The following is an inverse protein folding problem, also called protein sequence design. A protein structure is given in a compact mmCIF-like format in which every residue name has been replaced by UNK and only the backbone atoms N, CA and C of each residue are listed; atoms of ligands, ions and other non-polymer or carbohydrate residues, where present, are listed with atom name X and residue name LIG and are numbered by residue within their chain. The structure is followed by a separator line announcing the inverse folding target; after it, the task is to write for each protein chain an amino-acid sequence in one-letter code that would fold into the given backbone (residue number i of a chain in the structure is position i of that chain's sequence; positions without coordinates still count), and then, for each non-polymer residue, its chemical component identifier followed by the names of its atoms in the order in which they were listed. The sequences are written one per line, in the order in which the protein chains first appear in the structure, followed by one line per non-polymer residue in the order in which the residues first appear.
data_IF_684692102282
#
_entry.id   IF_684692102282
#
_cell.length_a   1.000
_cell.length_b   1.000
_cell.length_c   1.000
_cell.angle_alpha   90.00
_cell.angle_beta   90.00
_cell.angle_gamma   90.00
#
_symmetry.space_group_name_H-M   'P 1'
#
loop_
_entity.id
_entity.type
_entity.pdbx_description
1 polymer ?
#
# COMPACT_ATOMS: atom_id res chain seq x y z
N UNK A 1 17.72 48.69 -70.76
CA UNK A 1 17.23 48.79 -69.44
C UNK A 1 16.42 47.10 -69.33
N UNK A 2 16.56 46.49 -68.01
CA UNK A 2 16.05 45.58 -67.44
C UNK A 2 17.02 44.91 -66.72
N UNK A 3 17.07 45.51 -65.05
CA UNK A 3 16.36 44.08 -64.40
C UNK A 3 16.87 43.01 -64.38
N UNK A 4 17.78 42.64 -63.21
CA UNK A 4 17.26 42.35 -61.85
C UNK A 4 18.38 41.99 -61.12
N UNK A 5 18.26 43.02 -59.95
CA UNK A 5 18.96 43.11 -58.40
C UNK A 5 19.00 41.68 -57.89
N UNK A 6 20.21 40.59 -57.53
CA UNK A 6 20.53 39.64 -57.12
C UNK A 6 20.26 40.54 -55.39
N UNK A 7 19.00 39.76 -54.98
CA UNK A 7 18.30 39.88 -53.79
C UNK A 7 18.75 38.58 -52.71
N UNK A 8 19.98 39.00 -52.34
CA UNK A 8 20.26 37.65 -51.03
C UNK A 8 19.25 38.52 -50.12
N UNK A 9 18.44 37.69 -49.72
CA UNK A 9 17.43 37.66 -48.84
C UNK A 9 18.03 37.12 -47.55
N UNK A 10 17.81 37.12 -46.11
CA UNK A 10 18.43 36.09 -45.56
C UNK A 10 17.56 35.39 -45.71
N UNK A 11 17.64 33.64 -45.55
CA UNK A 11 16.95 33.10 -45.34
C UNK A 11 16.62 32.72 -43.88
N UNK A 12 15.76 33.74 -43.61
CA UNK A 12 14.77 33.19 -42.26
C UNK A 12 13.27 31.95 -43.01
N UNK A 13 13.71 30.81 -43.00
CA UNK A 13 12.75 30.08 -43.03
C UNK A 13 12.28 29.60 -41.66
N UNK A 14 11.56 30.71 -40.96
CA UNK A 14 10.62 30.16 -39.59
C UNK A 14 11.21 28.88 -39.14
N UNK A 15 12.45 28.07 -38.27
CA UNK A 15 11.90 27.29 -37.28
C UNK A 15 10.48 27.38 -36.96
N UNK A 16 9.63 26.46 -37.38
CA UNK A 16 8.77 26.09 -35.96
C UNK A 16 9.88 25.03 -35.49
N UNK A 17 10.06 25.60 -34.52
CA UNK A 17 10.81 24.82 -33.40
C UNK A 17 9.38 24.57 -32.86
N UNK A 18 8.60 23.65 -32.23
CA UNK A 18 7.78 23.26 -31.62
C UNK A 18 8.56 23.40 -30.33
N UNK A 19 8.58 24.03 -29.43
CA UNK A 19 9.12 24.50 -28.09
C UNK A 19 8.85 22.89 -27.68
N UNK A 20 9.38 21.86 -27.83
CA UNK A 20 9.48 20.60 -27.40
C UNK A 20 10.61 21.27 -26.03
N UNK A 21 9.62 21.65 -24.97
CA UNK A 21 10.38 21.75 -24.01
C UNK A 21 10.73 20.23 -23.70
N UNK A 22 12.00 20.13 -24.25
CA UNK A 22 12.56 19.11 -23.83
C UNK A 22 12.89 18.97 -22.23
N UNK A 23 12.00 17.66 -21.49
CA UNK A 23 12.23 18.01 -20.43
C UNK A 23 13.42 17.80 -19.74
N UNK A 24 13.85 18.88 -19.20
CA UNK A 24 15.25 19.24 -18.73
C UNK A 24 15.18 18.96 -17.30
N UNK A 25 16.32 18.53 -16.81
CA UNK A 25 16.48 18.36 -15.62
C UNK A 25 16.02 20.06 -14.28
N UNK A 26 16.15 21.59 -15.46
CA UNK A 26 15.44 22.23 -15.21
C UNK A 26 14.19 22.45 -14.43
N UNK A 27 13.06 21.23 -14.85
CA UNK A 27 11.99 21.62 -14.77
C UNK A 27 11.45 20.80 -13.91
N UNK A 28 12.35 19.54 -14.03
CA UNK A 28 11.81 17.85 -13.05
C UNK A 28 12.76 18.18 -11.90
N UNK A 29 11.83 18.15 -10.55
CA UNK A 29 12.57 18.43 -9.05
C UNK A 29 12.31 17.03 -8.24
N UNK A 30 13.30 16.22 -8.49
CA UNK A 30 13.53 15.12 -7.64
C UNK A 30 13.10 15.05 -5.89
N UNK A 31 12.48 16.13 -5.54
CA UNK A 31 12.32 16.48 -3.94
C UNK A 31 13.37 16.65 -3.31
N UNK A 32 15.17 16.33 -3.61
CA UNK A 32 16.55 15.82 -3.37
C UNK A 32 16.69 14.98 -2.76
N UNK A 33 15.67 13.60 -3.11
CA UNK A 33 15.91 12.32 -2.72
C UNK A 33 16.11 11.56 -4.21
N UNK A 34 16.81 12.08 -5.38
CA UNK A 34 17.27 11.26 -6.38
C UNK A 34 17.77 12.38 -7.76
N UNK A 35 18.60 11.63 -8.49
CA UNK A 35 19.07 12.81 -9.07
C UNK A 35 18.01 12.54 -10.51
N UNK A 36 18.32 13.19 -11.64
CA UNK A 36 17.55 13.51 -12.43
C UNK A 36 18.41 13.46 -13.66
N UNK A 37 17.88 12.49 -14.37
CA UNK A 37 19.11 11.79 -15.44
C UNK A 37 17.77 11.91 -16.68
N UNK A 38 18.87 12.87 -17.78
CA UNK A 38 17.54 13.01 -19.34
C UNK A 38 18.52 11.97 -20.24
N UNK A 39 16.97 10.90 -20.62
CA UNK A 39 16.75 9.86 -21.44
C UNK A 39 16.57 10.34 -22.99
N UNK A 40 17.26 11.88 -23.43
CA UNK A 40 16.70 12.43 -25.15
C UNK A 40 15.70 13.00 -24.72
N UNK A 41 14.67 12.22 -24.95
CA UNK A 41 12.93 12.89 -25.26
C UNK A 41 11.98 12.71 -23.77
N UNK A 42 12.82 11.80 -23.15
CA UNK A 42 12.19 11.59 -21.17
C UNK A 42 13.26 12.25 -20.61
N UNK A 43 12.73 12.33 -19.49
CA UNK A 43 13.73 12.50 -18.05
C UNK A 43 12.93 12.01 -17.12
N UNK A 44 13.84 11.20 -16.16
CA UNK A 44 12.92 10.32 -15.49
C UNK A 44 14.04 10.46 -14.17
N UNK A 45 13.57 10.97 -12.96
CA UNK A 45 14.04 10.48 -11.30
C UNK A 45 14.40 9.33 -11.06
N UNK A 46 16.12 9.42 -11.18
CA UNK A 46 16.84 8.02 -10.34
C UNK A 46 16.70 8.15 -8.78
N UNK A 47 15.66 7.33 -8.21
CA UNK A 47 15.88 7.87 -6.82
C UNK A 47 16.37 7.15 -5.93
N UNK A 48 16.76 7.54 -4.77
CA UNK A 48 17.91 6.84 -3.90
C UNK A 48 17.14 5.51 -3.06
N UNK A 49 18.07 4.92 -2.48
CA UNK A 49 17.09 3.81 -1.64
C UNK A 49 16.49 4.39 -0.78
N UNK A 50 15.00 3.82 -0.51
CA UNK A 50 14.11 3.90 0.48
C UNK A 50 13.03 4.88 0.04
N UNK A 51 13.26 5.52 -1.48
CA UNK A 51 12.28 6.47 -2.16
C UNK A 51 11.64 5.73 -3.21
N UNK A 52 10.30 6.02 -3.69
CA UNK A 52 9.75 5.39 -5.04
C UNK A 52 8.87 6.98 -5.61
N UNK A 53 8.20 6.28 -6.80
CA UNK A 53 7.59 7.57 -7.41
C UNK A 53 7.93 8.42 -8.70
N UNK A 54 7.71 8.72 -9.32
CA UNK A 54 8.07 9.83 -10.61
C UNK A 54 9.03 10.73 -10.29
N UNK A 55 9.28 11.36 -8.79
CA UNK A 55 9.64 12.47 -8.62
C UNK A 55 10.10 12.14 -7.46
N UNK A 56 10.48 11.15 -6.45
CA UNK A 56 11.62 10.36 -5.50
C UNK A 56 10.39 10.95 -4.67
N UNK A 57 9.10 11.48 -4.62
CA UNK A 57 8.33 11.80 -3.02
C UNK A 57 7.93 11.02 -2.02
N UNK A 58 7.56 9.63 -2.75
CA UNK A 58 7.33 8.37 -1.62
C UNK A 58 8.50 7.83 -1.36
N UNK A 59 8.03 7.65 0.08
CA UNK A 59 8.95 6.43 0.59
C UNK A 59 8.44 4.91 0.68
N UNK A 60 9.70 3.90 0.25
CA UNK A 60 9.07 2.51 0.17
C UNK A 60 8.92 1.68 1.17
N UNK A 61 9.27 2.51 2.61
CA UNK A 61 8.21 2.36 3.94
C UNK A 61 7.00 2.54 3.56
N UNK A 62 6.50 3.66 3.16
CA UNK A 62 4.68 3.86 2.88
C UNK A 62 3.94 2.48 2.10
N UNK A 63 5.11 1.98 1.48
CA UNK A 63 4.35 0.30 0.08
C UNK A 63 4.47 -0.60 1.29
N UNK A 64 5.39 -0.75 2.04
CA UNK A 64 5.43 -1.84 2.99
C UNK A 64 4.79 -1.68 4.75
N UNK A 65 4.00 -0.64 5.20
CA UNK A 65 3.23 -0.21 6.11
C UNK A 65 1.59 -0.48 6.16
N UNK A 66 1.41 -0.45 4.21
CA UNK A 66 -0.23 -0.94 4.05
C UNK A 66 0.29 -2.70 4.22
N UNK A 67 0.49 -3.20 3.81
CA UNK A 67 0.82 -5.08 4.10
C UNK A 67 0.65 -5.45 5.74
N UNK A 68 1.91 -4.70 6.49
CA UNK A 68 1.85 -4.77 7.86
C UNK A 68 0.49 -4.60 8.55
N UNK A 69 -0.14 -3.36 8.43
CA UNK A 69 -1.41 -2.75 8.84
C UNK A 69 -2.39 -3.80 8.31
N UNK A 70 -2.46 -4.26 7.14
CA UNK A 70 -3.68 -5.29 6.93
C UNK A 70 -3.72 -6.29 7.66
N UNK A 71 -2.35 -7.63 7.47
CA UNK A 71 -1.77 -8.57 8.31
C UNK A 71 -2.30 -8.72 10.17
N UNK A 72 -1.28 -7.14 10.58
CA UNK A 72 -2.03 -6.90 11.76
C UNK A 72 -4.00 -7.29 12.33
N UNK A 73 -4.37 -6.24 11.35
CA UNK A 73 -5.90 -6.61 11.26
C UNK A 73 -6.41 -7.72 11.20
N UNK A 74 -5.91 -8.45 10.22
CA UNK A 74 -6.16 -9.95 9.63
C UNK A 74 -6.27 -11.24 11.10
N UNK A 75 -4.65 -10.85 11.71
CA UNK A 75 -4.53 -11.15 12.74
C UNK A 75 -5.85 -10.92 14.40
N UNK A 76 -5.84 -10.04 14.41
CA UNK A 76 -6.73 -9.40 15.63
C UNK A 76 -8.38 -10.03 15.33
N UNK A 77 -8.61 -10.26 14.33
CA UNK A 77 -10.04 -10.58 13.77
C UNK A 77 -10.04 -11.86 13.63
N UNK A 78 -8.99 -13.15 13.52
CA UNK A 78 -8.83 -13.80 13.84
C UNK A 78 -8.81 -14.47 15.14
N UNK A 79 -8.05 -13.98 16.60
CA UNK A 79 -7.63 -14.16 17.53
C UNK A 79 -8.87 -14.10 18.13
N UNK A 80 -9.61 -13.30 17.72
CA UNK A 80 -11.14 -12.13 18.74
C UNK A 80 -12.11 -13.68 18.21
N UNK A 81 -12.53 -14.16 17.09
CA UNK A 81 -13.15 -15.03 15.93
C UNK A 81 -12.98 -16.06 17.35
N UNK A 82 -11.50 -17.01 17.09
CA UNK A 82 -11.49 -17.96 17.66
C UNK A 82 -11.77 -18.18 19.23
N UNK A 83 -11.04 -17.04 19.82
CA UNK A 83 -11.87 -16.96 21.29
C UNK A 83 -13.07 -16.81 21.40
N UNK A 84 -13.89 -16.34 20.70
CA UNK A 84 -15.23 -16.31 20.51
C UNK A 84 -15.92 -17.60 20.43
N UNK A 85 -15.24 -18.14 19.83
CA UNK A 85 -15.48 -19.92 18.95
C UNK A 85 -15.34 -20.50 20.59
N UNK A 86 -14.08 -20.18 20.86
CA UNK A 86 -13.48 -21.39 21.77
C UNK A 86 -14.24 -21.15 23.17
N UNK A 87 -14.88 -19.84 23.95
CA UNK A 87 -15.61 -18.91 24.78
C UNK A 87 -16.89 -19.86 24.52
N UNK A 88 -17.54 -20.27 23.32
CA UNK A 88 -18.91 -20.28 23.24
C UNK A 88 -18.29 -22.32 22.82
N UNK A 89 -17.68 -22.56 22.75
CA UNK A 89 -17.66 -24.24 23.22
C UNK A 89 -17.00 -24.71 24.83
N UNK A 90 -16.35 -24.01 25.24
CA UNK A 90 -16.45 -23.71 26.53
C UNK A 90 -17.95 -23.48 27.60
N UNK A 91 -18.28 -22.65 26.61
CA UNK A 91 -19.80 -22.58 27.33
C UNK A 91 -20.67 -23.54 27.28
N UNK A 92 -20.84 -23.69 25.93
CA UNK A 92 -21.44 -24.94 25.68
C UNK A 92 -21.20 -26.36 26.69
N UNK A 93 -19.72 -26.61 26.78
CA UNK A 93 -19.38 -28.11 27.28
C UNK A 93 -19.47 -27.92 28.83
N UNK A 94 -19.43 -26.24 29.74
CA UNK A 94 -19.84 -25.87 30.73
C UNK A 94 -21.03 -26.41 30.93
N UNK A 95 -21.68 -25.76 30.52
CA UNK A 95 -23.23 -26.41 30.89
C UNK A 95 -23.45 -27.30 30.74
N UNK A 96 -23.15 -27.95 29.81
CA UNK A 96 -22.88 -29.67 29.76
C UNK A 96 -22.65 -30.62 31.18
N UNK A 97 -21.43 -30.18 31.59
CA UNK A 97 -20.96 -30.68 32.47
C UNK A 97 -22.36 -30.03 34.11
N UNK A 98 -22.45 -29.04 34.13
CA UNK A 98 -23.18 -28.48 35.02
C UNK A 98 -24.83 -29.40 34.75
N UNK A 99 -25.06 -29.89 34.08
CA UNK A 99 -26.46 -30.67 33.80
C UNK A 99 -25.64 -32.17 34.33
N UNK A 100 -24.78 -32.78 34.20
CA UNK A 100 -24.30 -33.92 33.86
C UNK A 100 -23.79 -34.19 35.78
N UNK A 101 -23.47 -33.09 36.39
CA UNK A 101 -23.10 -32.71 37.64
C UNK A 101 -24.48 -32.89 39.19
N UNK A 102 -25.48 -32.19 38.15
CA UNK A 102 -27.06 -32.33 38.45
C UNK A 102 -27.66 -33.42 38.78
N UNK A 103 -27.71 -34.31 37.58
CA UNK A 103 -28.54 -35.30 37.55
C UNK A 103 -27.09 -35.94 38.64
N UNK A 104 -25.68 -36.01 38.57
CA UNK A 104 -25.15 -36.70 40.02
C UNK A 104 -25.63 -37.06 41.16
N UNK A 105 -25.36 -34.98 41.02
CA UNK A 105 -26.35 -35.36 42.54
C UNK A 105 -27.29 -35.55 43.14
N UNK A 106 -28.42 -35.70 42.24
CA UNK A 106 -29.53 -36.27 42.51
C UNK A 106 -29.46 -37.69 42.52
N UNK A 107 -28.76 -38.80 41.84
CA UNK A 107 -28.35 -39.80 41.99
C UNK A 107 -28.10 -40.27 43.44
N UNK A 108 -26.65 -39.47 43.95
CA UNK A 108 -26.43 -39.86 45.04
C UNK A 108 -27.32 -39.01 46.48
N UNK A 109 -28.00 -38.37 46.25
CA UNK A 109 -29.43 -37.80 47.08
C UNK A 109 -30.50 -39.23 47.33
N UNK A 110 -30.49 -39.86 46.39
CA UNK A 110 -31.79 -41.25 46.29
C UNK A 110 -30.66 -42.34 47.13
N UNK A 111 -29.69 -42.61 46.52
CA UNK A 111 -28.99 -43.39 47.57
C UNK A 111 -28.88 -43.55 48.98
N UNK A 112 -28.31 -42.11 49.36
CA UNK A 112 -28.11 -41.56 50.25
C UNK A 112 -29.40 -41.69 51.35
N UNK A 113 -30.52 -41.48 51.06
CA UNK A 113 -31.96 -41.45 51.74
C UNK A 113 -32.25 -42.57 52.01
N UNK A 114 -32.30 -43.81 51.21
CA UNK A 114 -32.14 -45.13 51.95
C UNK A 114 -30.81 -46.09 52.62
N UNK A 115 -30.30 -45.48 53.18
CA UNK A 115 -29.00 -45.75 53.64
C UNK A 115 -28.70 -45.13 55.33
#
# INVERSE_FOLDING_TARGET
MAMSASTTAPVQRAGRFWNVEQPTCGGLQCHGNGKCVNHGVATVCECRLGYTGEFCRDTVNEALSIPLSLGVLGCIIGVVLLAFLFAKLRQKRNAQIRKATDEAKERLKLEGEWA
#
